data_IF_431173417190
#
_entry.id   IF_431173417190
#
_cell.length_a   1.000
_cell.length_b   1.000
_cell.length_c   1.000
_cell.angle_alpha   90.00
_cell.angle_beta   90.00
_cell.angle_gamma   90.00
#
_symmetry.space_group_name_H-M   'P 1'
#
loop_
_entity.id
_entity.type
_entity.pdbx_description
1 polymer ?
#
# COMPACT_ATOMS: atom_id res chain seq x y z
N UNK A 1 -15.12 11.08 14.45
CA UNK A 1 -14.04 10.66 14.70
C UNK A 1 -13.46 9.93 15.80
N UNK A 2 -13.24 9.01 16.07
CA UNK A 2 -12.71 8.14 16.96
C UNK A 2 -11.45 7.29 16.89
N UNK A 3 -10.17 8.34 17.39
CA UNK A 3 -8.78 8.04 16.74
C UNK A 3 -8.04 7.04 18.09
N UNK A 4 -8.07 5.99 17.78
CA UNK A 4 -7.29 5.20 18.99
C UNK A 4 -5.58 4.91 19.05
N UNK A 5 -5.21 5.68 20.45
CA UNK A 5 -3.93 5.68 20.71
C UNK A 5 -3.69 3.99 21.21
N UNK A 6 -2.70 3.59 20.48
CA UNK A 6 -1.87 2.39 21.00
C UNK A 6 -1.39 1.98 22.11
N UNK A 7 -1.45 0.87 22.94
CA UNK A 7 -0.62 0.77 24.25
C UNK A 7 1.32 0.23 23.35
N UNK A 8 2.23 0.19 24.20
CA UNK A 8 3.42 -0.68 23.34
C UNK A 8 3.31 -2.01 23.27
N UNK A 9 2.07 -2.83 24.00
CA UNK A 9 2.01 -4.08 23.69
C UNK A 9 1.61 -4.24 22.50
N UNK A 10 0.37 -3.72 22.12
CA UNK A 10 -0.32 -3.64 21.00
C UNK A 10 0.44 -2.90 20.11
N UNK A 11 1.28 -2.18 20.13
CA UNK A 11 2.20 -1.52 19.01
C UNK A 11 3.19 -2.93 18.82
N UNK A 12 3.58 -3.61 19.09
CA UNK A 12 4.36 -4.52 19.55
C UNK A 12 3.47 -6.32 17.94
N UNK A 13 2.15 -6.18 19.04
CA UNK A 13 1.38 -7.27 17.85
C UNK A 13 1.54 -6.71 16.93
N UNK A 14 1.19 -5.21 16.37
CA UNK A 14 1.06 -4.98 15.17
C UNK A 14 2.11 -4.96 14.70
N UNK A 15 3.19 -5.15 15.44
CA UNK A 15 4.37 -4.89 14.38
C UNK A 15 4.99 -6.35 14.10
N UNK A 16 3.97 -7.25 14.45
CA UNK A 16 4.15 -9.58 14.29
C UNK A 16 3.45 -9.15 12.83
N UNK A 17 2.09 -8.58 13.48
CA UNK A 17 0.81 -8.71 11.99
C UNK A 17 1.82 -7.99 10.61
N UNK A 18 2.47 -6.82 10.84
CA UNK A 18 2.98 -6.13 9.44
C UNK A 18 4.33 -6.64 9.16
N UNK A 19 5.27 -7.46 9.73
CA UNK A 19 6.35 -8.37 9.57
C UNK A 19 5.58 -9.39 8.66
N UNK A 20 4.77 -10.37 9.14
CA UNK A 20 4.33 -11.44 8.48
C UNK A 20 3.46 -10.80 6.76
N UNK A 21 3.42 -9.34 6.94
CA UNK A 21 2.87 -8.81 5.41
C UNK A 21 4.34 -8.88 4.65
N UNK A 22 5.40 -7.91 5.54
CA UNK A 22 6.14 -7.78 4.38
C UNK A 22 6.98 -9.34 3.70
N UNK A 23 7.21 -10.43 4.55
CA UNK A 23 7.57 -11.84 4.15
C UNK A 23 6.68 -12.45 3.54
N UNK A 24 5.36 -12.00 3.42
CA UNK A 24 4.27 -12.43 2.19
C UNK A 24 4.68 -11.69 0.64
N UNK A 25 5.13 -10.41 0.83
CA UNK A 25 5.36 -9.52 0.02
C UNK A 25 6.68 -10.22 -0.91
N UNK A 26 7.74 -10.38 0.09
CA UNK A 26 8.84 -10.90 0.05
C UNK A 26 8.65 -12.69 -0.40
N UNK A 27 7.94 -13.75 -0.16
CA UNK A 27 7.50 -14.41 -0.88
C UNK A 27 6.81 -14.80 -2.14
N UNK A 28 5.89 -13.55 -2.61
CA UNK A 28 4.98 -13.11 -3.69
C UNK A 28 6.82 -12.74 -4.80
N UNK A 29 7.38 -12.03 -4.15
CA UNK A 29 8.76 -11.51 -5.00
C UNK A 29 9.56 -12.85 -5.72
N UNK A 30 9.32 -13.57 -4.94
CA UNK A 30 10.00 -14.89 -5.88
C UNK A 30 9.42 -15.36 -6.86
N UNK A 31 7.91 -15.10 -7.30
CA UNK A 31 7.17 -15.53 -7.94
C UNK A 31 7.10 -14.97 -9.17
N UNK A 32 6.99 -13.74 -9.00
CA UNK A 32 6.69 -12.77 -9.99
C UNK A 32 7.87 -12.82 -11.11
N UNK A 33 7.27 -13.26 -12.04
CA UNK A 33 7.92 -13.47 -13.65
C UNK A 33 6.76 -13.14 -14.75
N UNK A 34 7.41 -12.79 -15.89
CA UNK A 34 6.04 -13.01 -16.79
C UNK A 34 5.57 -14.61 -17.14
N UNK A 35 4.50 -14.34 -17.33
CA UNK A 35 3.77 -16.04 -17.17
C UNK A 35 2.62 -16.61 -16.14
N UNK A 36 3.32 -15.52 -14.96
CA UNK A 36 2.44 -16.11 -13.84
C UNK A 36 1.01 -15.44 -13.92
N UNK A 37 0.23 -15.93 -13.40
CA UNK A 37 -1.28 -15.28 -13.47
C UNK A 37 -1.18 -14.31 -11.93
N UNK A 38 -2.09 -13.45 -11.63
CA UNK A 38 -2.43 -12.83 -10.80
C UNK A 38 -3.58 -13.79 -9.49
N UNK A 39 -4.10 -14.48 -10.27
CA UNK A 39 -4.92 -15.61 -9.51
C UNK A 39 -3.55 -16.69 -8.88
N UNK A 40 -2.75 -16.63 -9.35
CA UNK A 40 -1.26 -18.03 -8.60
C UNK A 40 -0.76 -17.14 -7.44
N UNK A 41 -0.60 -15.63 -7.63
CA UNK A 41 -0.15 -14.84 -6.67
C UNK A 41 -0.85 -15.01 -5.60
N UNK A 42 -2.25 -14.71 -5.73
CA UNK A 42 -3.01 -14.74 -4.78
C UNK A 42 -3.47 -15.81 -3.22
N UNK A 43 -3.46 -16.98 -4.55
CA UNK A 43 -2.78 -18.38 -4.19
C UNK A 43 -1.66 -18.75 -2.97
N UNK A 44 -0.43 -18.21 -3.33
CA UNK A 44 0.72 -18.66 -2.74
C UNK A 44 0.57 -17.56 -1.53
N UNK A 45 -0.09 -16.34 -1.53
CA UNK A 45 -0.04 -15.03 -0.50
C UNK A 45 -1.16 -16.15 0.45
N UNK A 46 -2.17 -16.38 0.21
CA UNK A 46 -3.16 -17.12 1.09
C UNK A 46 -2.97 -18.54 2.03
N UNK A 47 -1.90 -19.08 1.22
CA UNK A 47 -1.52 -19.78 1.47
C UNK A 47 -0.32 -19.67 2.49
N UNK A 48 1.07 -18.74 2.10
CA UNK A 48 1.89 -18.75 3.03
C UNK A 48 0.80 -17.85 4.52
N UNK A 49 0.17 -16.90 4.36
CA UNK A 49 -0.56 -16.02 5.47
C UNK A 49 -1.04 -17.58 6.50
N UNK A 50 -1.86 -18.22 5.95
CA UNK A 50 -2.45 -19.32 6.38
C UNK A 50 -1.85 -19.98 7.62
N UNK A 51 -0.45 -20.13 6.93
CA UNK A 51 0.60 -21.55 7.33
C UNK A 51 1.03 -20.60 8.37
N UNK A 52 1.20 -19.59 8.75
CA UNK A 52 1.92 -18.53 9.57
C UNK A 52 0.55 -18.26 10.89
N UNK A 53 -0.71 -18.74 10.50
CA UNK A 53 -1.36 -18.61 11.36
C UNK A 53 -2.27 -17.39 11.63
N UNK A 54 -2.25 -16.48 10.47
CA UNK A 54 -3.23 -15.35 9.99
C UNK A 54 -3.59 -16.00 9.24
N UNK A 55 -4.95 -14.68 9.58
CA UNK A 55 -6.22 -14.32 8.26
C UNK A 55 -6.12 -13.21 7.12
N UNK A 56 -6.14 -13.77 5.75
CA UNK A 56 -6.28 -12.57 5.42
C UNK A 56 -7.33 -11.60 5.44
N UNK A 57 -6.80 -9.81 5.22
CA UNK A 57 -7.72 -8.89 5.96
C UNK A 57 -8.99 -8.62 4.51
N UNK A 58 -8.51 -8.62 3.45
CA UNK A 58 -9.33 -8.26 2.10
C UNK A 58 -10.20 -9.03 1.84
N UNK A 59 -10.18 -10.41 2.20
CA UNK A 59 -10.71 -11.66 1.83
C UNK A 59 -12.09 -11.75 2.47
N UNK A 60 -13.25 -10.94 1.71
CA UNK A 60 -14.50 -10.95 2.21
C UNK A 60 -14.63 -9.85 2.99
N UNK A 61 -13.82 -9.12 2.40
CA UNK A 61 -13.89 -7.18 3.07
C UNK A 61 -15.61 -6.69 2.39
N UNK A 62 -16.19 -5.97 3.20
CA UNK A 62 -17.64 -5.62 2.59
C UNK A 62 -17.71 -4.61 1.82
N UNK A 63 -18.35 -4.89 0.35
CA UNK A 63 -18.49 -3.61 -0.38
C UNK A 63 -20.19 -3.86 -0.49
N UNK A 64 -20.71 -2.42 -0.01
CA UNK A 64 -21.89 -2.98 -0.59
C UNK A 64 -22.67 -2.37 -1.90
N UNK A 65 -22.03 -2.12 -2.75
CA UNK A 65 -21.82 -1.97 -4.02
C UNK A 65 -21.45 -3.15 -5.37
N UNK A 66 -20.78 -3.81 -4.79
CA UNK A 66 -20.46 -4.86 -5.55
C UNK A 66 -20.38 -6.53 -4.98
N UNK A 67 -20.55 -6.50 -3.64
CA UNK A 67 -20.16 -7.60 -3.08
C UNK A 67 -19.00 -7.71 -1.87
N UNK A 68 -18.35 -9.18 -1.63
CA UNK A 68 -17.06 -8.52 -0.43
C UNK A 68 -15.91 -9.15 -1.48
N UNK A 69 -14.62 -8.51 -1.16
CA UNK A 69 -14.32 -8.79 -2.21
C UNK A 69 -13.18 -10.39 -2.25
N UNK A 70 -13.37 -10.55 -3.22
CA UNK A 70 -12.70 -12.11 -3.65
C UNK A 70 -11.82 -12.96 -3.29
N UNK A 71 -10.68 -12.04 -3.23
CA UNK A 71 -9.05 -12.16 -2.79
C UNK A 71 -8.77 -11.96 -1.14
N UNK A 72 -7.29 -12.84 -1.51
CA UNK A 72 -6.52 -12.40 -0.08
C UNK A 72 -5.71 -11.43 -0.30
N UNK A 73 -5.34 -10.93 -1.46
CA UNK A 73 -4.37 -9.99 -1.92
C UNK A 73 -5.07 -9.16 -2.99
N UNK A 74 -4.95 -7.80 -3.30
CA UNK A 74 -5.51 -6.60 -4.56
C UNK A 74 -3.73 -7.05 -5.48
N UNK A 75 -4.64 -7.29 -6.37
CA UNK A 75 -3.10 -7.04 -7.87
C UNK A 75 -3.11 -6.20 -8.42
N UNK A 76 -2.93 -4.82 -8.84
CA UNK A 76 -3.08 -3.46 -9.73
C UNK A 76 -2.00 -3.40 -10.80
N UNK A 77 -2.06 -4.50 -11.79
CA UNK A 77 -0.99 -4.28 -13.06
C UNK A 77 -1.46 -2.87 -13.88
N UNK A 78 -0.11 -2.16 -14.26
CA UNK A 78 0.21 -0.90 -14.68
C UNK A 78 -0.96 0.26 -14.81
N UNK A 79 -2.28 0.07 -15.36
CA UNK A 79 -3.13 1.05 -15.33
C UNK A 79 -3.76 1.32 -14.06
N UNK A 80 -3.95 -0.41 -13.75
CA UNK A 80 -4.71 -0.73 -12.19
C UNK A 80 -4.10 0.62 -11.03
N UNK A 81 -4.45 1.37 -10.37
CA UNK A 81 -4.25 1.71 -9.73
C UNK A 81 -3.93 1.17 -7.79
N UNK A 82 -5.35 0.58 -7.55
CA UNK A 82 -5.61 0.00 -6.44
C UNK A 82 -6.79 -1.03 -6.59
N UNK A 83 -6.55 -2.19 -5.76
CA UNK A 83 -7.92 -3.06 -5.62
C UNK A 83 -8.39 -4.04 -6.89
N UNK A 84 -7.12 -4.23 -7.58
CA UNK A 84 -7.28 -4.88 -8.79
C UNK A 84 -7.32 -6.54 -8.50
N UNK A 85 -8.59 -7.26 -8.82
CA UNK A 85 -8.68 -8.61 -8.36
C UNK A 85 -8.31 -9.11 -8.89
N UNK A 86 -7.18 -10.18 -8.61
CA UNK A 86 -6.61 -11.79 -9.19
C UNK A 86 -7.39 -12.17 -9.40
N UNK A 87 -7.33 -12.86 -11.17
CA UNK A 87 -7.79 -13.79 -11.83
C UNK A 87 -6.56 -14.20 -13.03
N UNK A 88 -7.22 -15.93 -13.53
CA UNK A 88 -6.49 -16.39 -14.04
C UNK A 88 -6.12 -16.09 -16.02
N UNK A 89 -7.54 -15.04 -16.42
CA UNK A 89 -7.06 -14.23 -17.37
C UNK A 89 -5.80 -13.04 -17.07
N UNK A 90 -5.34 -12.49 -16.01
CA UNK A 90 -4.29 -11.15 -15.96
C UNK A 90 -3.11 -12.08 -15.95
N UNK A 91 -2.41 -12.44 -17.06
CA UNK A 91 -0.84 -12.61 -16.93
C UNK A 91 -0.14 -11.67 -16.89
N UNK A 92 0.90 -11.89 -16.06
CA UNK A 92 2.02 -10.85 -16.09
C UNK A 92 3.26 -11.21 -17.69
N UNK A 93 3.40 -9.71 -18.34
CA UNK A 93 4.70 -9.77 -19.45
C UNK A 93 5.61 -9.41 -18.55
N UNK A 94 6.63 -9.59 -19.80
CA UNK A 94 7.60 -8.80 -19.24
C UNK A 94 7.40 -7.11 -19.85
N UNK A 95 8.10 -6.44 -18.71
CA UNK A 95 7.81 -4.76 -19.16
C UNK A 95 6.85 -4.72 -18.02
N UNK A 96 5.75 -5.11 -17.43
CA UNK A 96 4.93 -5.15 -16.58
C UNK A 96 5.24 -4.38 -15.42
N UNK A 97 4.73 -3.97 -15.11
CA UNK A 97 4.58 -3.36 -13.42
C UNK A 97 3.52 -4.07 -12.56
N UNK A 98 3.22 -4.29 -11.36
CA UNK A 98 2.28 -5.30 -10.17
C UNK A 98 2.28 -4.43 -9.26
N UNK A 99 1.24 -3.42 -8.61
CA UNK A 99 1.57 -3.28 -7.47
C UNK A 99 0.80 -4.54 -6.59
N UNK A 100 0.85 -5.47 -5.26
CA UNK A 100 0.73 -6.16 -4.68
C UNK A 100 0.04 -5.08 -2.68
N UNK A 101 -0.89 -5.27 -2.51
CA UNK A 101 -1.27 -4.99 -1.76
C UNK A 101 -1.84 -6.36 -0.83
N UNK A 102 -1.25 -6.30 0.61
CA UNK A 102 -1.20 -7.51 1.44
C UNK A 102 -1.85 -6.94 2.73
N UNK A 103 -2.69 -7.67 3.21
CA UNK A 103 -3.42 -7.04 4.31
C UNK A 103 -3.19 -8.46 5.35
N UNK A 104 -2.91 -8.26 6.90
CA UNK A 104 -2.99 -9.60 7.76
C UNK A 104 -3.85 -9.33 8.70
N UNK A 105 -4.59 -10.08 9.66
CA UNK A 105 -5.08 -10.28 11.07
C UNK A 105 -4.23 -11.48 11.70
N UNK A 106 -2.98 -11.10 12.78
CA UNK A 106 -2.59 -11.71 13.31
C UNK A 106 -2.93 -11.16 14.57
N UNK A 107 -2.88 -11.96 15.99
CA UNK A 107 -2.52 -11.80 17.38
C UNK A 107 -4.43 -11.02 17.32
N UNK A 108 -5.30 -10.13 17.04
CA UNK A 108 -6.13 -9.75 16.88
C UNK A 108 -6.25 -7.91 16.06
N UNK A 109 -4.60 -7.76 15.50
CA UNK A 109 -4.17 -6.55 15.09
C UNK A 109 -4.16 -6.48 13.74
N UNK A 110 -4.43 -6.05 12.60
CA UNK A 110 -4.13 -5.71 11.24
C UNK A 110 -2.71 -5.00 11.28
N UNK A 111 -2.08 -6.01 9.99
CA UNK A 111 -0.78 -5.67 9.39
C UNK A 111 -1.64 -5.16 7.91
N UNK A 112 -0.46 -3.99 7.39
CA UNK A 112 -1.00 -3.46 5.89
C UNK A 112 0.00 -3.26 5.70
N UNK A 113 0.56 -3.58 3.94
CA UNK A 113 1.50 -3.04 3.72
C UNK A 113 1.51 -2.95 1.72
N UNK A 114 1.89 -2.48 0.77
CA UNK A 114 1.96 -2.34 -0.31
C UNK A 114 3.31 -2.46 -1.07
N UNK A 115 3.90 -3.13 -2.15
CA UNK A 115 4.80 -2.74 -2.96
C UNK A 115 4.57 -3.27 -4.33
N UNK A 116 5.07 -2.03 -4.77
CA UNK A 116 5.11 -2.23 -6.50
C UNK A 116 6.34 -2.83 -7.02
N UNK A 117 6.19 -4.08 -7.66
CA UNK A 117 7.19 -4.91 -8.14
C UNK A 117 7.62 -4.84 -10.01
N UNK A 118 8.58 -4.76 -10.46
CA UNK A 118 9.14 -5.31 -11.52
C UNK A 118 8.14 -6.46 -12.36
N UNK A 119 8.35 -6.48 -12.97
CA UNK A 119 7.59 -7.98 -14.18
C UNK A 119 8.96 -7.96 -14.89
N UNK A 120 10.56 -8.71 -15.10
CA UNK A 120 11.40 -8.60 -15.90
C UNK A 120 12.20 -7.47 -15.65
N UNK A 121 12.55 -7.03 -17.81
CA UNK A 121 12.91 -5.81 -17.29
C UNK A 121 12.13 -4.67 -18.04
N UNK A 122 11.59 -3.58 -17.47
CA UNK A 122 10.63 -2.78 -17.36
C UNK A 122 11.56 -1.15 -17.98
N UNK A 123 10.64 -0.37 -18.63
CA UNK A 123 11.49 1.07 -19.24
C UNK A 123 11.83 1.70 -17.76
N UNK A 124 12.60 2.65 -18.03
CA UNK A 124 13.16 3.23 -16.93
C UNK A 124 12.27 4.39 -16.90
N UNK A 125 11.33 5.11 -17.49
CA UNK A 125 10.21 5.86 -17.42
C UNK A 125 9.18 5.30 -16.26
N UNK A 126 8.91 3.51 -16.38
CA UNK A 126 8.44 3.03 -14.66
C UNK A 126 9.17 3.16 -13.72
N UNK A 127 10.56 2.87 -13.94
CA UNK A 127 11.26 2.63 -13.10
C UNK A 127 11.24 3.62 -11.85
N UNK A 128 11.46 5.20 -12.60
CA UNK A 128 11.71 6.56 -12.16
C UNK A 128 10.16 6.82 -11.81
N UNK A 129 9.18 6.24 -11.85
CA UNK A 129 7.59 6.21 -11.66
C UNK A 129 7.60 5.58 -9.96
N UNK A 130 8.22 4.00 -10.13
CA UNK A 130 8.34 3.50 -9.07
C UNK A 130 9.10 3.90 -7.78
N UNK A 131 10.40 4.15 -8.56
CA UNK A 131 11.56 5.66 -6.98
C UNK A 131 11.27 6.62 -6.73
N UNK A 132 10.12 7.12 -7.43
CA UNK A 132 9.38 8.86 -7.09
C UNK A 132 8.30 8.14 -6.12
N UNK A 133 7.69 7.50 -6.52
CA UNK A 133 6.58 7.16 -5.52
C UNK A 133 6.68 6.41 -3.97
N UNK A 134 8.08 5.31 -4.12
CA UNK A 134 8.55 4.61 -3.11
C UNK A 134 8.95 6.00 -2.05
N UNK A 135 10.09 6.27 -2.76
CA UNK A 135 10.67 8.55 -2.17
C UNK A 135 9.55 8.99 -1.69
N UNK A 136 8.39 9.31 -2.18
CA UNK A 136 7.13 10.08 -1.65
C UNK A 136 6.86 9.58 -0.47
N UNK A 137 6.73 8.17 -0.18
CA UNK A 137 6.33 7.31 0.76
C UNK A 137 6.70 7.82 2.10
N UNK A 138 8.77 7.16 1.93
CA UNK A 138 9.35 7.70 3.20
C UNK A 138 9.55 9.58 3.71
N UNK A 139 9.41 10.19 2.74
CA UNK A 139 8.64 11.84 2.84
C UNK A 139 7.71 11.60 4.09
N UNK A 140 6.65 11.38 3.54
CA UNK A 140 5.34 11.02 4.01
C UNK A 140 5.87 10.50 5.46
N UNK A 141 5.95 9.61 5.34
CA UNK A 141 6.74 9.09 7.25
C UNK A 141 7.65 9.77 8.10
N UNK A 142 8.94 10.37 6.94
CA UNK A 142 9.33 11.77 7.86
C UNK A 142 8.45 12.69 8.69
N UNK A 143 7.37 13.15 8.14
CA UNK A 143 6.13 13.70 8.84
C UNK A 143 5.60 13.29 9.63
N UNK A 144 5.40 11.82 10.02
CA UNK A 144 4.65 11.35 10.86
C UNK A 144 4.91 11.48 12.39
N UNK A 145 5.49 12.91 12.72
CA UNK A 145 6.00 12.66 14.06
C UNK A 145 4.96 13.11 15.10
N UNK A 146 4.93 12.85 16.23
CA UNK A 146 3.78 13.74 17.46
C UNK A 146 4.21 15.43 17.00
N UNK A 147 2.99 15.93 17.31
CA UNK A 147 2.76 17.49 17.45
C UNK A 147 3.07 17.84 15.53
N UNK A 148 3.28 16.96 14.75
CA UNK A 148 2.69 17.86 13.45
C UNK A 148 1.35 17.40 12.91
N UNK A 149 1.01 17.76 11.78
CA UNK A 149 -0.58 17.20 11.44
C UNK A 149 -0.26 16.50 10.20
N UNK A 150 -1.41 15.85 9.96
CA UNK A 150 -1.58 14.96 8.74
C UNK A 150 -1.30 15.68 7.75
N UNK A 151 -1.83 17.12 7.30
CA UNK A 151 -1.44 18.07 6.13
C UNK A 151 0.35 18.24 5.70
N UNK A 152 0.99 17.87 7.07
CA UNK A 152 2.48 17.51 6.97
C UNK A 152 2.70 16.58 6.12
N UNK A 153 2.16 15.41 6.34
CA UNK A 153 2.59 14.10 5.47
C UNK A 153 1.85 14.26 4.23
N UNK A 154 0.91 14.58 3.74
CA UNK A 154 -0.32 14.91 2.53
C UNK A 154 0.87 15.69 1.60
N UNK A 155 1.34 16.83 2.55
CA UNK A 155 1.92 17.63 1.48
C UNK A 155 3.42 17.19 1.41
N UNK A 156 3.95 16.32 1.62
CA UNK A 156 5.45 16.46 1.66
C UNK A 156 5.47 15.53 0.54
N UNK A 157 4.03 14.29 0.68
CA UNK A 157 3.66 13.14 -0.50
C UNK A 157 3.61 14.10 -1.99
N UNK A 158 2.52 14.67 -1.93
CA UNK A 158 2.25 15.88 -3.17
C UNK A 158 3.32 16.37 -3.19
N UNK A 159 4.12 17.31 -2.98
CA UNK A 159 5.15 18.01 -3.41
C UNK A 159 6.45 17.16 -4.14
N UNK A 160 6.72 16.64 -3.36
CA UNK A 160 7.42 15.52 -4.26
C UNK A 160 7.34 14.73 -5.43
N UNK A 161 5.98 14.10 -5.73
CA UNK A 161 5.16 13.36 -6.81
C UNK A 161 5.16 15.07 -7.66
N UNK A 162 4.55 16.12 -7.40
CA UNK A 162 3.97 16.85 -8.29
C UNK A 162 5.16 17.71 -9.02
N UNK A 163 6.42 17.50 -8.57
CA UNK A 163 7.79 18.23 -8.68
C UNK A 163 8.27 17.54 -9.44
N UNK A 164 8.00 15.98 -9.55
CA UNK A 164 8.13 15.28 -11.31
C UNK A 164 7.84 14.74 -12.03
N UNK A 165 6.47 15.81 -12.28
CA UNK A 165 5.41 16.29 -13.12
C UNK A 165 4.52 14.52 -12.79
N UNK A 166 4.59 13.76 -12.20
CA UNK A 166 3.65 13.00 -11.72
C UNK A 166 1.91 13.07 -11.13
N UNK A 167 1.20 12.48 -11.55
CA UNK A 167 -0.54 12.50 -11.05
C UNK A 167 -0.47 12.26 -9.47
N UNK A 168 -1.21 12.89 -8.20
CA UNK A 168 -1.16 12.24 -6.86
C UNK A 168 -3.21 11.26 -6.80
N UNK A 169 -3.27 10.26 -6.67
CA UNK A 169 -4.90 10.48 -6.66
C UNK A 169 -5.52 10.61 -5.20
N UNK A 170 -6.40 11.74 -5.59
CA UNK A 170 -7.18 12.45 -4.38
C UNK A 170 -8.34 12.13 -3.63
N UNK A 171 -9.09 10.39 -4.65
CA UNK A 171 -10.27 10.41 -3.86
C UNK A 171 -10.27 8.72 -3.51
N UNK A 172 -8.81 8.89 -2.88
CA UNK A 172 -8.33 7.36 -1.99
C UNK A 172 -7.85 7.94 -1.14
N UNK A 173 -7.45 7.36 -0.09
CA UNK A 173 -6.28 7.99 1.16
C UNK A 173 -5.84 6.89 2.13
N UNK A 174 -4.87 6.93 2.74
CA UNK A 174 -4.17 6.11 4.09
C UNK A 174 -5.32 6.29 5.35
N UNK A 175 -4.82 6.11 6.10
CA UNK A 175 -5.76 5.85 7.15
C UNK A 175 -5.71 5.26 8.66
N UNK A 176 -5.73 4.99 9.27
CA UNK A 176 -5.80 4.56 10.93
C UNK A 176 -5.90 3.22 10.64
N UNK A 177 -5.39 2.48 11.65
CA UNK A 177 -5.15 0.34 11.50
C UNK A 177 -5.11 0.15 12.79
N UNK A 178 -5.77 -0.92 12.95
CA UNK A 178 -5.69 -1.42 14.37
C UNK A 178 -6.36 -2.84 14.57
N UNK A 179 -7.20 -2.76 15.57
CA UNK A 179 -8.28 -4.02 15.36
C UNK A 179 -8.64 -3.97 14.23
N UNK A 180 -9.41 -2.90 13.67
CA UNK A 180 -9.86 -2.84 12.59
C UNK A 180 -8.53 -2.66 11.29
N UNK A 181 -8.86 -3.14 10.05
CA UNK A 181 -8.11 -2.74 8.82
C UNK A 181 -8.54 -1.21 8.94
N UNK A 182 -9.50 -0.24 8.91
CA UNK A 182 -9.91 0.99 8.73
C UNK A 182 -10.35 1.30 9.78
N UNK A 183 -9.08 2.32 10.30
CA UNK A 183 -9.45 3.03 11.28
C UNK A 183 -9.46 4.63 11.27
N UNK A 184 -10.25 5.14 11.81
CA UNK A 184 -10.00 6.94 11.88
C UNK A 184 -8.44 7.27 12.47
N UNK A 185 -7.49 8.43 11.71
CA UNK A 185 -8.10 9.45 10.83
C UNK A 185 -7.78 8.98 9.19
N UNK A 186 -8.45 9.69 8.75
CA UNK A 186 -7.76 9.24 6.88
C UNK A 186 -6.84 10.07 6.63
N UNK A 187 -5.87 9.76 6.14
CA UNK A 187 -4.28 10.00 5.69
C UNK A 187 -4.47 10.29 4.28
N UNK A 188 -4.63 11.61 3.86
CA UNK A 188 -5.02 11.88 2.13
C UNK A 188 -3.61 11.85 1.68
N UNK A 189 -3.25 11.86 0.75
CA UNK A 189 -1.86 11.95 -0.20
C UNK A 189 -1.34 13.13 -0.95
N UNK A 190 -2.34 14.51 -0.98
CA UNK A 190 -2.39 15.67 -0.67
C UNK A 190 -3.29 16.73 0.67
N UNK A 191 -2.73 17.38 0.43
CA UNK A 191 -3.22 18.97 0.85
C UNK A 191 -2.27 19.60 1.69
N UNK A 192 -2.14 20.43 3.05
CA UNK A 192 -1.55 21.76 3.12
C UNK A 192 -0.81 21.63 4.42
N UNK A 193 -0.26 21.92 4.68
CA UNK A 193 1.03 21.99 5.52
C UNK A 193 0.30 22.73 6.98
N UNK A 194 0.75 21.72 8.25
CA UNK A 194 -0.09 21.93 9.39
C UNK A 194 -1.51 22.31 9.66
N UNK A 195 -2.68 21.76 8.01
CA UNK A 195 -3.54 21.34 8.46
C UNK A 195 -3.95 19.68 8.98
N UNK A 196 -5.61 19.82 9.17
CA UNK A 196 -5.92 18.41 9.46
C UNK A 196 -5.52 18.06 11.04
N UNK A 197 -5.72 16.88 11.55
CA UNK A 197 -5.80 16.29 12.86
C UNK A 197 -4.23 16.29 13.42
N UNK A 198 -4.16 17.00 14.45
CA UNK A 198 -2.30 16.70 14.89
C UNK A 198 -2.26 15.21 15.26
N UNK A 199 -1.18 15.16 14.76
CA UNK A 199 -0.42 13.25 14.77
C UNK A 199 0.06 13.34 16.44
N UNK A 200 -0.44 12.45 17.19
CA UNK A 200 0.01 12.04 18.75
C UNK A 200 0.46 10.82 18.59
N UNK A 201 1.49 10.74 19.63
CA UNK A 201 2.31 9.46 19.84
C UNK A 201 1.54 8.36 19.83
N UNK A 202 1.75 7.18 19.45
CA UNK A 202 0.97 5.71 19.43
C UNK A 202 -0.23 5.65 18.59
N UNK A 203 -0.43 6.90 18.11
CA UNK A 203 -1.09 6.62 16.32
C UNK A 203 -0.78 5.81 15.72
N UNK A 204 -1.36 4.50 15.12
CA UNK A 204 -0.78 4.27 14.20
C UNK A 204 -1.59 4.21 12.50
N UNK A 205 -1.31 4.58 11.87
CA UNK A 205 -1.54 4.52 10.30
C UNK A 205 -0.69 4.18 9.18
N UNK A 206 -1.57 3.62 8.46
CA UNK A 206 -1.06 3.65 6.79
C UNK A 206 -1.00 4.98 6.18
N UNK A 207 0.50 5.01 5.64
CA UNK A 207 0.62 5.79 4.44
C UNK A 207 0.70 5.14 3.12
N UNK A 208 0.15 5.39 1.95
CA UNK A 208 -0.15 4.83 1.38
C UNK A 208 -0.12 5.64 -0.13
N UNK A 209 1.10 6.52 -0.69
CA UNK A 209 1.21 7.48 -1.80
C UNK A 209 0.46 6.50 -3.03
N UNK A 210 -0.57 6.88 -3.79
CA UNK A 210 -1.20 6.23 -5.36
C UNK A 210 -0.53 7.40 -6.25
N UNK A 211 0.33 7.02 -6.97
CA UNK A 211 0.81 7.76 -7.91
C UNK A 211 0.82 7.45 -9.70
N UNK A 212 0.41 8.20 -10.07
CA UNK A 212 0.00 8.23 -11.64
C UNK A 212 1.10 8.57 -12.67
N UNK A 213 1.62 8.06 -13.69
CA UNK A 213 2.49 8.21 -14.90
C UNK A 213 1.93 9.69 -15.54
N UNK A 214 0.63 9.45 -15.49
CA UNK A 214 -0.38 10.67 -16.15
C UNK A 214 -1.54 11.63 -15.56
N UNK A 215 -2.22 11.63 -15.92
CA UNK A 215 -2.94 12.54 -14.94
C UNK A 215 -3.55 11.84 -13.85
N UNK A 216 -4.16 12.60 -12.80
CA UNK A 216 -4.66 12.20 -11.72
C UNK A 216 -6.21 11.44 -11.37
N UNK A 217 -6.77 11.85 -12.56
CA UNK A 217 -7.75 11.51 -12.93
C UNK A 217 -8.19 9.77 -13.06
N UNK A 218 -8.91 9.22 -11.76
CA UNK A 218 -9.42 7.77 -11.75
C UNK A 218 -10.99 7.15 -12.41
N UNK A 219 -10.67 5.99 -12.32
CA UNK A 219 -12.19 5.79 -12.67
C UNK A 219 -12.51 4.47 -12.03
N UNK A 220 -13.97 3.85 -11.38
CA UNK A 220 -14.05 2.45 -10.78
C UNK A 220 -14.39 1.62 -11.98
N UNK A 221 -13.99 0.36 -12.29
CA UNK A 221 -14.13 -0.62 -13.32
C UNK A 221 -15.72 -1.12 -12.71
N UNK A 222 -15.90 -2.32 -13.85
CA UNK A 222 -17.06 -2.68 -13.76
C UNK A 222 -17.84 -3.67 -12.63
N UNK A 223 -16.35 -4.09 -12.48
CA UNK A 223 -16.53 -5.53 -10.96
C UNK A 223 -17.03 -4.55 -9.79
N UNK A 224 -16.50 -3.10 -9.47
CA UNK A 224 -17.19 -2.41 -8.44
C UNK A 224 -15.67 -2.55 -7.64
N UNK A 225 -14.47 -3.04 -7.64
CA UNK A 225 -13.59 -2.86 -6.66
C UNK A 225 -12.29 -2.00 -7.49
N UNK A 226 -12.44 -2.65 -8.75
CA UNK A 226 -10.87 -2.25 -9.54
C UNK A 226 -10.66 -0.83 -9.72
N UNK A 227 -9.77 -0.18 -9.31
CA UNK A 227 -10.02 1.37 -9.82
C UNK A 227 -8.69 1.31 -10.75
N UNK A 228 -8.65 2.33 -11.73
CA UNK A 228 -7.93 2.59 -12.92
C UNK A 228 -7.76 4.31 -13.07
N UNK A 229 -6.78 4.41 -14.10
CA UNK A 229 -6.21 5.83 -14.28
C UNK A 229 -7.29 5.88 -15.52
N UNK A 230 -7.45 7.21 -15.87
CA UNK A 230 -8.53 7.34 -16.67
C UNK A 230 -7.88 7.48 -17.91
N UNK A 231 -6.48 8.06 -18.13
CA UNK A 231 -5.64 8.26 -19.32
C UNK A 231 -4.60 6.97 -19.93
N UNK A 232 -4.75 5.41 -18.82
CA UNK A 232 -4.42 4.23 -19.16
C UNK A 232 -2.92 4.08 -19.04
N UNK A 233 -2.75 5.25 -18.56
CA UNK A 233 -0.92 5.11 -17.84
C UNK A 233 -0.86 4.36 -16.90
N UNK A 234 0.12 4.29 -16.70
CA UNK A 234 0.93 3.23 -15.33
C UNK A 234 0.29 3.62 -13.87
N UNK A 235 0.16 3.39 -13.16
CA UNK A 235 0.42 4.09 -11.88
C UNK A 235 1.28 2.93 -10.75
N UNK A 236 1.63 3.24 -9.49
CA UNK A 236 2.08 2.84 -8.84
C UNK A 236 1.90 3.55 -7.36
N UNK A 237 1.57 2.19 -6.60
CA UNK A 237 1.75 2.15 -5.30
C UNK A 237 2.82 1.87 -3.87
N UNK A 238 2.74 1.74 -2.88
CA UNK A 238 3.65 1.91 -2.33
C UNK A 238 3.52 2.20 -0.49
N UNK A 239 3.26 1.35 0.53
CA UNK A 239 2.63 1.58 1.75
C UNK A 239 3.04 1.14 2.72
N UNK A 240 3.61 1.85 3.60
CA UNK A 240 4.08 1.20 5.40
C UNK A 240 2.84 2.03 6.30
N UNK A 241 2.47 0.91 6.95
CA UNK A 241 2.01 0.81 8.47
C UNK A 241 2.99 1.30 9.47
N UNK A 242 2.81 2.91 10.23
CA UNK A 242 3.88 3.23 10.86
C UNK A 242 3.33 3.63 12.24
N UNK A 243 3.95 3.65 12.84
CA UNK A 243 3.46 4.37 14.62
C UNK A 243 4.16 5.59 14.96
N UNK A 244 3.15 6.15 15.00
CA UNK A 244 3.60 7.79 15.14
C UNK A 244 4.26 7.67 16.28
N UNK A 245 5.60 8.62 16.45
CA UNK A 245 6.43 8.63 18.08
C UNK A 245 7.22 10.26 18.06
N UNK A 246 7.57 10.18 19.13
CA UNK A 246 8.42 11.63 19.11
C UNK A 246 9.74 11.44 18.44
N UNK A 247 9.68 12.32 17.54
CA UNK A 247 11.09 12.65 17.54
C UNK A 247 11.18 12.03 15.92
N UNK A 248 10.88 10.54 15.16
CA UNK A 248 11.09 9.67 14.39
C UNK A 248 9.67 8.78 14.20
N UNK A 249 9.10 8.77 13.29
CA UNK A 249 8.13 7.41 13.39
C UNK A 249 8.81 6.21 13.18
N UNK A 250 7.79 5.16 13.46
CA UNK A 250 8.29 3.83 13.36
C UNK A 250 8.06 3.02 12.83
N UNK A 251 8.84 2.82 11.69
CA UNK A 251 8.05 1.98 10.63
C UNK A 251 7.52 0.23 11.03
N UNK A 252 6.77 -0.07 11.18
CA UNK A 252 5.98 -1.51 11.67
C UNK A 252 6.47 -2.45 10.44
N UNK A 253 5.89 -2.58 9.05
CA UNK A 253 5.99 -3.37 8.12
C UNK A 253 7.64 -3.12 7.60
N UNK A 254 7.65 -3.93 6.76
CA UNK A 254 9.70 -4.16 5.95
C UNK A 254 9.67 -4.49 4.55
N UNK A 255 10.41 -3.61 4.29
CA UNK A 255 10.68 -3.77 2.44
C UNK A 255 12.21 -4.58 2.39
N UNK A 256 12.88 -4.97 3.57
CA UNK A 256 14.50 -5.93 3.27
C UNK A 256 14.24 -6.97 2.76
N UNK A 257 13.70 -7.68 2.65
CA UNK A 257 13.87 -8.87 2.20
C UNK A 257 13.15 -8.91 0.78
N UNK A 258 12.27 -8.24 1.19
CA UNK A 258 11.77 -7.62 -0.70
C UNK A 258 12.85 -7.16 -1.84
N UNK A 259 13.60 -6.27 -0.84
CA UNK A 259 14.46 -5.53 -1.59
C UNK A 259 15.79 -6.53 -1.80
N UNK A 260 15.82 -7.25 -1.03
CA UNK A 260 16.82 -8.12 -1.21
C UNK A 260 16.95 -9.30 -2.11
N UNK A 261 15.52 -9.55 -2.52
CA UNK A 261 15.07 -10.89 -3.89
C UNK A 261 15.18 -9.82 -4.97
N UNK A 262 15.02 -8.82 -4.88
CA UNK A 262 14.39 -7.76 -6.04
C UNK A 262 15.97 -7.57 -6.62
N UNK A 263 16.84 -7.45 -5.50
CA UNK A 263 17.77 -6.47 -6.01
C UNK A 263 17.36 -4.88 -6.10
N UNK A 264 18.54 -4.19 -6.80
CA UNK A 264 18.65 -2.85 -6.72
C UNK A 264 17.72 -2.41 -8.51
N UNK A 265 16.50 -3.10 -8.51
CA UNK A 265 16.03 -2.86 -10.10
C UNK A 265 15.51 -1.45 -10.27
N UNK A 266 15.30 -0.51 -9.09
CA UNK A 266 15.08 1.18 -9.08
C UNK A 266 15.58 1.96 -7.81
#
# INVERSE_FOLDING_TARGET
MKIFLKTEDEIGLMREANQLVGKTLAELARHIKPGVTTLQLDKIAEAFIRDHGAVPTFKGFPNPYGGPFPASICTSVNDVVVHGIPNSETVLQEGDIISIDCGTLLNGFCGDSCYTFCVGEVSEEKKQLLRTTKEALYKGIENAVAGRHLGDISSAVQEHCEAQGYGIVRELTGHGIGHEMHEDPQVPNYGRRGNGVMLKASMCIAIEPMVTMGKRDIWLDKDRWTIRTRDGKPAAHFEHTVAVRKGKAEILSSFEEVQQIEGKQY
#
